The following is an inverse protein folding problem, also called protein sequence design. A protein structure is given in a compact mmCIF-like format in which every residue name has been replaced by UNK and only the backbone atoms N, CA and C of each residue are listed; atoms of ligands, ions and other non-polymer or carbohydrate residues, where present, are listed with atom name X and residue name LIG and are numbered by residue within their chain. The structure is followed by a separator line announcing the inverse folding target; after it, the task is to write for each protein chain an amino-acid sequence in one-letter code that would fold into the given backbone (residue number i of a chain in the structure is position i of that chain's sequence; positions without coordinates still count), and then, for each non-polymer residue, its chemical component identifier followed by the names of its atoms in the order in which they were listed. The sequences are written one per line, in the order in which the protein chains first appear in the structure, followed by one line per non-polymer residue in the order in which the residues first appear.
data_IF_327784138318
#
_entry.id   IF_327784138318
#
_cell.length_a   1.000
_cell.length_b   1.000
_cell.length_c   1.000
_cell.angle_alpha   90.00
_cell.angle_beta   90.00
_cell.angle_gamma   90.00
#
_symmetry.space_group_name_H-M   'P 1'
#
loop_
_entity.id
_entity.type
_entity.pdbx_description
1 polymer ?
#
# COMPACT_ATOMS: atom_id res chain seq x y z
N UNK A 1 2.91 -3.45 80.98
CA UNK A 1 4.14 -3.56 80.07
C UNK A 1 4.32 -5.00 79.36
N UNK A 2 3.22 -5.08 78.90
CA UNK A 2 3.84 -6.77 77.72
C UNK A 2 3.07 -6.71 76.72
N UNK A 3 1.98 -5.23 76.00
CA UNK A 3 2.02 -5.54 74.69
C UNK A 3 2.70 -4.73 73.77
N UNK A 4 3.81 -4.67 74.06
CA UNK A 4 4.80 -3.89 73.47
C UNK A 4 5.94 -4.94 72.77
N UNK A 5 6.43 -6.12 73.67
CA UNK A 5 7.21 -7.14 73.69
C UNK A 5 6.44 -8.00 72.61
N UNK A 6 5.14 -8.32 72.67
CA UNK A 6 4.37 -9.27 71.72
C UNK A 6 4.64 -8.31 69.69
N UNK A 7 4.81 -7.23 69.92
CA UNK A 7 5.07 -6.93 68.12
C UNK A 7 6.31 -7.24 67.89
N UNK A 8 7.12 -6.94 68.84
CA UNK A 8 8.66 -7.13 67.97
C UNK A 8 9.18 -8.73 67.78
N UNK A 9 7.94 -9.74 68.38
CA UNK A 9 8.38 -10.73 67.80
C UNK A 9 7.64 -11.58 66.22
N UNK A 10 6.92 -10.90 65.86
CA UNK A 10 5.95 -11.12 64.06
C UNK A 10 7.26 -10.76 63.20
N UNK A 11 8.24 -11.57 62.79
CA UNK A 11 9.04 -11.42 62.12
C UNK A 11 8.08 -11.60 61.22
N UNK A 12 9.17 -11.10 59.34
CA UNK A 12 8.54 -10.92 58.42
C UNK A 12 7.87 -12.12 57.73
N UNK A 13 6.76 -11.69 57.15
CA UNK A 13 5.91 -12.89 56.64
C UNK A 13 6.88 -14.20 55.62
N UNK A 14 6.75 -15.30 56.27
CA UNK A 14 7.00 -16.28 54.99
C UNK A 14 7.02 -15.51 53.91
N UNK A 15 7.73 -15.62 52.75
CA UNK A 15 7.92 -15.55 51.39
C UNK A 15 6.60 -15.96 50.60
N UNK A 16 5.25 -14.98 50.41
CA UNK A 16 4.51 -15.59 49.51
C UNK A 16 5.34 -15.84 48.26
N UNK A 17 4.48 -16.72 47.61
CA UNK A 17 5.62 -17.33 46.47
C UNK A 17 5.52 -16.19 44.80
N UNK A 18 6.29 -15.57 45.01
CA UNK A 18 6.38 -14.99 43.58
C UNK A 18 5.82 -15.46 42.45
N UNK A 19 4.40 -15.09 42.19
CA UNK A 19 3.77 -15.99 41.04
C UNK A 19 4.46 -15.07 39.85
N UNK A 20 4.92 -16.11 39.28
CA UNK A 20 5.32 -15.06 37.79
C UNK A 20 3.93 -14.71 37.34
N UNK A 21 4.20 -13.47 36.59
CA UNK A 21 3.18 -12.70 35.60
C UNK A 21 1.99 -13.93 34.92
N UNK A 22 1.12 -14.00 35.44
CA UNK A 22 0.18 -15.19 34.58
C UNK A 22 0.17 -14.39 33.24
N UNK A 23 0.80 -14.49 32.36
CA UNK A 23 0.92 -14.11 30.91
C UNK A 23 -0.38 -14.76 30.37
N UNK A 24 -1.72 -13.94 31.20
CA UNK A 24 -3.34 -14.29 30.08
C UNK A 24 -2.82 -14.07 28.98
N UNK A 25 -3.37 -15.30 27.85
CA UNK A 25 -2.75 -15.82 26.47
C UNK A 25 -4.17 -15.26 26.05
N UNK A 26 -4.80 -13.94 26.69
CA UNK A 26 -6.37 -13.59 26.11
C UNK A 26 -5.74 -11.79 25.75
N UNK A 27 -5.09 -11.24 26.14
CA UNK A 27 -4.67 -10.32 25.82
C UNK A 27 -3.48 -9.97 24.31
N UNK A 28 -4.16 -10.04 23.12
CA UNK A 28 -3.69 -9.37 22.12
C UNK A 28 -2.99 -8.35 22.38
N UNK A 29 -1.81 -8.00 22.75
CA UNK A 29 -0.77 -6.81 22.79
C UNK A 29 -1.52 -6.08 22.02
N UNK A 30 -2.27 -4.69 22.36
CA UNK A 30 -2.64 -3.73 21.06
C UNK A 30 -1.69 -3.39 19.96
N UNK A 31 -0.66 -3.18 20.13
CA UNK A 31 0.85 -3.19 19.34
C UNK A 31 0.55 -4.08 18.67
N UNK A 32 0.10 -6.00 18.68
CA UNK A 32 0.10 -7.13 17.70
C UNK A 32 -1.10 -6.71 16.90
N UNK A 33 -2.06 -6.69 17.13
CA UNK A 33 -3.20 -6.23 16.27
C UNK A 33 -2.76 -4.65 15.24
N UNK A 34 -2.21 -3.84 15.73
CA UNK A 34 -1.66 -2.76 14.87
C UNK A 34 -0.39 -3.40 13.76
N UNK A 35 0.40 -3.81 13.85
CA UNK A 35 1.26 -4.46 13.03
C UNK A 35 0.42 -5.93 12.17
N UNK A 36 -0.36 -6.17 12.47
CA UNK A 36 -1.27 -7.10 11.61
C UNK A 36 -2.20 -6.32 10.74
N UNK A 37 -2.96 -5.50 10.91
CA UNK A 37 -3.21 -4.39 10.46
C UNK A 37 -2.05 -3.51 9.14
N UNK A 38 -1.01 -3.19 10.23
CA UNK A 38 -0.26 -2.58 8.72
C UNK A 38 0.10 -3.50 7.52
N UNK A 39 0.87 -4.65 8.07
CA UNK A 39 0.79 -5.78 7.00
C UNK A 39 -0.17 -6.08 6.13
N UNK A 40 -1.23 -6.11 6.49
CA UNK A 40 -2.86 -6.10 5.97
C UNK A 40 -2.50 -4.85 5.09
N UNK A 41 -2.46 -3.91 5.27
CA UNK A 41 -2.50 -2.82 4.03
C UNK A 41 -0.98 -2.78 3.07
N UNK A 42 -0.34 -3.14 3.83
CA UNK A 42 0.68 -3.49 2.68
C UNK A 42 0.26 -4.17 2.08
N UNK A 43 0.04 -6.00 2.52
CA UNK A 43 -0.03 -6.78 0.94
C UNK A 43 -1.64 -6.32 0.05
N UNK A 44 -2.22 -5.28 0.81
CA UNK A 44 -3.32 -5.12 -0.19
C UNK A 44 -3.15 -3.87 -0.91
N UNK A 45 -1.93 -3.25 -0.53
CA UNK A 45 -1.23 -1.95 -1.76
C UNK A 45 -0.39 -2.18 -2.53
N UNK A 46 0.72 -3.49 -2.50
CA UNK A 46 0.87 -4.36 -3.23
C UNK A 46 0.19 -4.95 -4.12
N UNK A 47 -1.06 -5.62 -3.99
CA UNK A 47 -1.69 -6.27 -4.91
C UNK A 47 -2.71 -4.94 -5.69
N UNK A 48 -2.77 -3.95 -4.67
CA UNK A 48 -3.28 -2.74 -5.38
C UNK A 48 -2.68 -1.79 -6.90
N UNK A 49 -0.88 -2.23 -6.27
CA UNK A 49 -0.38 -2.16 -7.29
C UNK A 49 -0.32 -2.62 -8.48
N UNK A 50 -0.75 -3.65 -8.63
CA UNK A 50 -0.90 -4.82 -9.67
C UNK A 50 -1.97 -4.35 -9.90
N UNK A 51 -3.25 -3.82 -9.37
CA UNK A 51 -4.42 -3.87 -9.82
C UNK A 51 -4.79 -2.24 -10.04
N UNK A 52 -4.60 -1.72 -11.36
CA UNK A 52 -5.02 -0.10 -11.47
C UNK A 52 -5.89 0.89 -11.23
N UNK A 53 -6.97 0.10 -10.35
CA UNK A 53 -8.19 0.44 -9.93
C UNK A 53 -7.89 0.75 -8.30
N UNK A 54 -6.68 0.65 -7.72
CA UNK A 54 -6.17 0.78 -5.98
C UNK A 54 -5.04 1.77 -5.94
N UNK A 55 -5.24 2.63 -5.45
CA UNK A 55 -3.87 3.65 -4.64
C UNK A 55 -2.80 2.97 -4.38
N UNK A 56 -2.14 1.88 -5.06
CA UNK A 56 -1.12 0.77 -4.27
C UNK A 56 -0.33 1.61 -3.45
N UNK A 57 0.40 2.23 -4.19
CA UNK A 57 1.87 3.07 -3.59
C UNK A 57 1.56 3.71 -2.40
N UNK A 58 0.20 4.82 -2.28
CA UNK A 58 -0.31 5.41 -0.99
C UNK A 58 -0.62 4.57 0.19
N UNK A 59 -1.30 3.27 -0.18
CA UNK A 59 -1.66 2.03 0.73
C UNK A 59 -0.22 1.44 1.47
N UNK A 60 0.60 1.53 0.62
CA UNK A 60 1.80 0.57 1.41
C UNK A 60 2.50 1.23 2.28
N UNK A 61 2.46 3.04 1.66
CA UNK A 61 3.12 3.99 2.38
C UNK A 61 2.29 4.39 3.75
N UNK A 62 0.80 4.06 4.00
CA UNK A 62 0.12 4.12 4.94
C UNK A 62 0.28 2.78 5.73
N UNK A 63 0.29 1.68 5.27
CA UNK A 63 0.78 0.66 6.16
C UNK A 63 2.21 0.34 6.58
N UNK A 64 3.13 1.38 5.96
CA UNK A 64 4.48 1.41 6.74
C UNK A 64 4.49 2.87 7.74
N UNK A 65 4.15 3.70 7.58
CA UNK A 65 2.89 4.60 8.84
C UNK A 65 2.92 3.98 9.86
N UNK A 66 1.77 3.00 10.11
CA UNK A 66 0.97 2.23 10.86
C UNK A 66 2.12 1.70 11.56
N UNK A 67 2.68 0.82 10.83
CA UNK A 67 3.45 -0.03 11.88
C UNK A 67 4.85 0.78 12.25
N UNK A 68 5.55 2.09 12.02
CA UNK A 68 6.23 2.87 12.89
C UNK A 68 5.41 3.44 13.96
N UNK A 69 4.29 3.70 14.05
CA UNK A 69 3.85 4.47 15.00
C UNK A 69 3.55 3.17 15.88
N UNK A 70 2.96 1.81 15.64
CA UNK A 70 2.38 0.61 16.47
C UNK A 70 3.93 0.47 17.66
N UNK A 71 5.33 1.43 17.17
CA UNK A 71 6.55 0.88 17.69
C UNK A 71 6.62 2.35 18.28
N UNK A 72 6.08 2.85 18.57
CA UNK A 72 6.08 4.63 18.93
C UNK A 72 7.27 5.32 18.04
N UNK A 73 7.26 5.45 16.93
CA UNK A 73 8.75 5.66 16.09
C UNK A 73 10.12 5.15 16.39
N UNK A 74 10.05 4.42 17.52
CA UNK A 74 11.93 4.32 18.11
C UNK A 74 12.85 3.81 17.13
N UNK A 75 11.76 2.70 16.41
CA UNK A 75 13.19 2.24 14.82
C UNK A 75 12.84 2.91 13.93
N UNK A 76 11.91 3.35 13.61
CA UNK A 76 11.59 3.81 12.24
C UNK A 76 12.08 5.40 12.43
N UNK A 77 13.28 6.09 12.54
CA UNK A 77 13.63 7.59 12.28
C UNK A 77 12.45 8.32 11.24
N UNK A 78 12.08 9.86 12.07
CA UNK A 78 11.49 11.08 10.96
C UNK A 78 12.37 10.92 9.37
N UNK A 79 13.55 10.79 9.20
CA UNK A 79 14.02 10.83 8.27
C UNK A 79 13.57 9.78 6.79
N UNK A 80 13.77 8.42 7.52
CA UNK A 80 13.25 7.11 6.52
C UNK A 80 11.50 8.00 6.31
N UNK A 81 10.53 7.93 6.57
CA UNK A 81 9.28 7.70 6.78
C UNK A 81 9.33 9.59 6.02
N UNK A 82 10.00 10.28 6.09
CA UNK A 82 9.73 11.99 4.92
C UNK A 82 10.18 11.08 3.57
N UNK A 83 11.12 10.30 3.66
CA UNK A 83 11.59 10.11 2.16
C UNK A 83 10.69 8.60 1.68
N UNK A 84 9.79 7.84 2.33
CA UNK A 84 8.53 7.01 1.62
C UNK A 84 7.88 8.04 1.45
N UNK A 85 7.91 8.89 2.03
CA UNK A 85 6.46 10.21 2.00
C UNK A 85 6.64 10.50 0.64
N UNK A 86 8.07 11.32 0.30
CA UNK A 86 8.40 11.85 -0.79
C UNK A 86 8.41 10.77 -1.93
N UNK A 87 8.60 9.71 -2.45
CA UNK A 87 9.19 8.47 -2.97
C UNK A 87 7.28 7.90 -3.70
N UNK A 88 6.74 8.33 -2.07
CA UNK A 88 4.75 8.34 -2.89
C UNK A 88 4.22 9.49 -3.38
N UNK A 89 4.70 10.77 -3.21
CA UNK A 89 4.48 11.61 -3.51
C UNK A 89 5.00 11.72 -5.16
N UNK A 90 5.99 11.19 -5.28
CA UNK A 90 6.27 11.13 -6.58
C UNK A 90 5.63 10.29 -7.73
N UNK A 91 5.40 9.41 -7.18
CA UNK A 91 4.76 8.23 -7.63
C UNK A 91 3.60 9.04 -8.11
N UNK A 92 2.24 9.69 -6.85
CA UNK A 92 1.71 10.16 -7.75
C UNK A 92 1.61 10.97 -9.13
N UNK A 93 2.56 11.94 -8.66
CA UNK A 93 2.97 13.24 -9.29
C UNK A 93 3.79 11.91 -10.91
N UNK A 94 4.70 11.71 -11.09
CA UNK A 94 4.74 10.63 -11.80
C UNK A 94 3.57 9.96 -13.00
N UNK A 95 2.64 9.76 -12.33
CA UNK A 95 1.25 8.74 -12.85
C UNK A 95 0.36 10.23 -13.54
N UNK A 96 0.39 10.90 -12.76
CA UNK A 96 -0.29 12.28 -13.45
C UNK A 96 0.48 12.65 -14.72
N UNK A 97 1.40 13.21 -14.81
CA UNK A 97 2.34 13.60 -15.46
C UNK A 97 2.48 12.28 -16.88
N UNK A 98 2.38 10.93 -16.25
CA UNK A 98 2.72 9.73 -17.44
C UNK A 98 0.94 9.43 -18.61
N UNK A 99 0.18 9.87 -17.50
CA UNK A 99 -1.06 9.99 -17.87
C UNK A 99 -1.62 10.75 -18.95
N UNK A 100 -0.84 12.45 -18.73
CA UNK A 100 -1.43 13.07 -19.56
C UNK A 100 -0.20 13.14 -20.71
N UNK A 101 0.66 13.12 -20.58
CA UNK A 101 1.92 12.85 -21.84
C UNK A 101 1.84 11.77 -22.82
N UNK A 102 1.16 10.29 -22.03
CA UNK A 102 0.41 9.21 -23.19
C UNK A 102 -0.30 9.89 -23.80
N UNK A 103 -1.54 10.32 -23.36
CA UNK A 103 -2.80 10.87 -23.91
C UNK A 103 -2.56 11.35 -25.36
N UNK A 104 -1.19 12.65 -25.16
CA UNK A 104 -0.75 13.46 -26.06
C UNK A 104 0.13 13.07 -26.99
N UNK A 105 0.88 12.00 -26.80
CA UNK A 105 1.76 11.40 -27.63
C UNK A 105 1.40 10.47 -28.48
N UNK A 106 0.22 9.66 -28.12
CA UNK A 106 -0.30 8.86 -29.05
C UNK A 106 -1.52 9.11 -29.70
N UNK A 107 -2.04 10.96 -29.74
CA UNK A 107 -2.64 11.25 -30.34
C UNK A 107 -4.33 10.48 -30.33
N UNK A 108 -4.12 10.27 -28.86
CA UNK A 108 -5.45 9.48 -28.43
C UNK A 108 -6.66 10.89 -28.06
N UNK A 109 -7.78 11.04 -28.68
CA UNK A 109 -9.14 11.24 -28.91
C UNK A 109 -9.69 11.35 -27.64
N UNK A 110 -9.88 12.12 -27.13
CA UNK A 110 -10.95 12.14 -25.57
C UNK A 110 -11.87 11.21 -25.53
N UNK A 111 -12.61 10.39 -26.81
CA UNK A 111 -13.02 9.38 -26.68
C UNK A 111 -12.35 7.74 -26.01
N UNK A 112 -10.97 7.97 -26.53
CA UNK A 112 -10.23 6.92 -26.30
C UNK A 112 -10.24 6.55 -24.87
N UNK A 113 -9.81 8.03 -24.00
CA UNK A 113 -9.61 8.27 -22.89
C UNK A 113 -10.68 7.92 -22.18
N UNK A 114 -12.35 8.74 -22.49
CA UNK A 114 -13.15 7.50 -21.70
C UNK A 114 -13.28 6.47 -22.12
N UNK A 115 -13.24 6.28 -23.24
CA UNK A 115 -13.31 4.60 -23.35
C UNK A 115 -12.34 3.41 -22.67
N UNK A 116 -11.31 3.60 -22.34
CA UNK A 116 -10.24 2.93 -20.87
C UNK A 116 -10.85 3.23 -19.96
N UNK A 117 -10.84 4.57 -19.41
CA UNK A 117 -11.93 4.71 -18.34
C UNK A 117 -12.69 3.58 -17.59
N UNK A 118 -14.26 4.09 -18.86
CA UNK A 118 -15.26 2.79 -18.89
C UNK A 118 -14.45 1.39 -19.07
N UNK A 119 -14.09 0.82 -19.75
CA UNK A 119 -13.31 0.01 -19.95
C UNK A 119 -12.74 -0.98 -18.71
N UNK A 120 -11.86 0.20 -18.02
CA UNK A 120 -11.16 -0.07 -16.72
C UNK A 120 -12.64 -0.47 -15.38
N UNK A 121 -13.43 0.37 -15.51
CA UNK A 121 -14.54 -0.05 -14.71
C UNK A 121 -15.51 -1.29 -15.17
N UNK A 122 -15.74 -1.62 -16.26
CA UNK A 122 -16.33 -2.80 -16.76
C UNK A 122 -15.53 -3.64 -16.45
N UNK A 123 -13.83 -3.62 -16.41
CA UNK A 123 -13.03 -4.56 -16.65
C UNK A 123 -13.13 -5.52 -15.18
N UNK A 124 -13.34 -4.15 -14.13
CA UNK A 124 -13.62 -4.69 -13.03
C UNK A 124 -14.13 -5.87 -12.17
N UNK A 125 -15.46 -5.69 -12.85
CA UNK A 125 -16.55 -6.74 -12.64
C UNK A 125 -16.21 -8.27 -13.72
N UNK A 126 -14.94 -8.56 -14.18
CA UNK A 126 -14.46 -9.65 -15.10
C UNK A 126 -13.59 -10.35 -14.04
N UNK A 127 -12.58 -9.60 -13.27
CA UNK A 127 -11.58 -10.02 -12.32
C UNK A 127 -10.28 -9.43 -13.20
N UNK A 128 -9.19 -10.15 -12.65
CA UNK A 128 -7.94 -9.95 -12.92
C UNK A 128 -7.80 -9.82 -14.78
N UNK A 129 -8.52 -10.53 -15.66
CA UNK A 129 -8.45 -10.44 -17.06
C UNK A 129 -9.23 -9.50 -17.33
N UNK A 130 -10.25 -9.11 -16.83
CA UNK A 130 -11.25 -8.16 -17.18
C UNK A 130 -10.39 -6.51 -17.02
N UNK A 131 -9.93 -6.44 -16.32
CA UNK A 131 -8.74 -5.38 -15.44
C UNK A 131 -7.16 -5.07 -16.68
N UNK A 132 -6.79 -6.67 -16.97
CA UNK A 132 -6.33 -6.28 -18.19
C UNK A 132 -6.62 -6.03 -19.40
N UNK A 133 -7.64 -6.21 -19.95
CA UNK A 133 -8.31 -6.14 -20.90
C UNK A 133 -8.81 -4.99 -21.44
N UNK A 134 -9.50 -4.45 -20.08
CA UNK A 134 -10.66 -3.72 -20.46
C UNK A 134 -10.76 -2.18 -20.27
N UNK A 135 -9.06 -1.71 -20.29
CA UNK A 135 -8.52 -0.16 -20.65
C UNK A 135 -8.06 -0.26 -22.18
N UNK A 136 -7.57 -1.68 -22.62
CA UNK A 136 -7.55 -2.04 -24.38
C UNK A 136 -8.16 -1.83 -25.08
N UNK A 137 -9.39 -2.59 -25.27
CA UNK A 137 -10.61 -3.12 -24.89
C UNK A 137 -11.39 -1.29 -25.20
N UNK A 138 -12.10 -0.60 -24.30
CA UNK A 138 -12.49 0.46 -24.15
C UNK A 138 -11.76 1.58 -24.53
N UNK A 139 -10.42 1.61 -24.86
CA UNK A 139 -9.63 2.61 -25.43
C UNK A 139 -9.77 2.42 -27.22
N UNK A 140 -9.74 1.13 -27.36
CA UNK A 140 -9.62 0.70 -28.64
C UNK A 140 -11.57 1.15 -29.30
N UNK A 141 -12.27 0.74 -28.41
CA UNK A 141 -13.60 0.96 -29.00
C UNK A 141 -14.05 2.64 -29.07
N UNK A 142 -13.65 3.25 -28.24
CA UNK A 142 -13.82 4.98 -27.72
C UNK A 142 -13.26 5.53 -29.25
N UNK A 143 -12.34 5.29 -29.20
CA UNK A 143 -10.92 5.13 -30.89
C UNK A 143 -11.74 5.05 -31.76
N UNK A 144 -12.18 3.88 -32.12
CA UNK A 144 -12.86 3.58 -33.20
C UNK A 144 -14.30 4.41 -33.33
N UNK A 145 -14.74 4.88 -32.59
CA UNK A 145 -16.18 5.23 -32.35
C UNK A 145 -16.16 6.82 -33.05
N UNK A 146 -14.70 7.13 -32.63
CA UNK A 146 -14.84 8.85 -32.69
C UNK A 146 -13.93 8.18 -34.25
N UNK A 147 -13.06 7.81 -34.52
CA UNK A 147 -12.41 8.29 -35.99
C UNK A 147 -12.60 7.17 -37.31
N UNK A 148 -13.06 6.34 -36.91
CA UNK A 148 -13.99 5.13 -37.76
C UNK A 148 -12.46 4.53 -38.47
N UNK A 149 -11.26 4.58 -37.72
CA UNK A 149 -9.89 4.50 -38.29
C UNK A 149 -9.45 3.16 -37.78
N UNK A 150 -9.72 1.75 -37.93
CA UNK A 150 -9.70 0.64 -37.38
C UNK A 150 -7.79 0.52 -37.03
N UNK A 151 -6.96 0.89 -38.24
CA UNK A 151 -5.19 0.87 -37.51
C UNK A 151 -5.17 1.94 -36.45
N UNK A 152 -5.66 3.19 -36.41
CA UNK A 152 -5.41 4.01 -35.24
C UNK A 152 -5.96 4.01 -34.36
N UNK A 153 -7.18 2.96 -34.12
CA UNK A 153 -7.73 2.32 -32.85
C UNK A 153 -7.03 1.28 -32.32
N UNK A 154 -6.13 0.50 -32.83
CA UNK A 154 -5.64 -0.49 -32.67
C UNK A 154 -4.56 0.13 -32.35
N UNK A 155 -3.49 0.94 -32.43
CA UNK A 155 -2.38 1.60 -32.36
C UNK A 155 -2.33 2.42 -30.70
N UNK A 156 -3.83 2.83 -30.81
CA UNK A 156 -3.75 3.77 -29.97
C UNK A 156 -4.28 2.63 -28.87
N UNK A 157 -4.93 1.33 -28.72
CA UNK A 157 -5.49 0.70 -27.42
C UNK A 157 -4.03 -0.68 -26.98
N UNK A 158 -2.94 -0.70 -28.38
CA UNK A 158 -1.76 -1.18 -27.96
C UNK A 158 -1.09 -0.54 -26.78
N UNK A 159 -1.04 0.69 -26.99
CA UNK A 159 0.02 1.94 -26.75
C UNK A 159 -0.55 1.86 -25.43
N UNK A 160 -1.74 2.17 -25.30
CA UNK A 160 -2.38 2.02 -23.52
C UNK A 160 -1.87 1.15 -22.77
N UNK A 161 -2.36 -0.39 -23.50
CA UNK A 161 -1.51 -1.37 -22.96
C UNK A 161 -0.11 -1.35 -22.13
N UNK A 162 0.69 -1.43 -23.34
CA UNK A 162 1.59 -1.30 -23.00
C UNK A 162 2.57 0.36 -22.09
N UNK A 163 1.52 1.00 -22.31
CA UNK A 163 2.25 2.26 -21.23
C UNK A 163 1.83 1.73 -19.49
N UNK A 164 0.53 0.93 -19.95
CA UNK A 164 -0.19 0.35 -18.26
C UNK A 164 1.00 -0.63 -17.61
N UNK A 165 1.52 -1.56 -18.46
CA UNK A 165 2.55 -2.45 -18.27
C UNK A 165 3.59 -1.54 -17.77
N UNK A 166 4.20 -0.76 -18.55
CA UNK A 166 5.33 0.14 -17.99
C UNK A 166 5.10 0.79 -16.50
N UNK A 167 3.90 1.45 -16.56
CA UNK A 167 3.81 1.91 -14.92
C UNK A 167 3.81 0.82 -14.26
N UNK A 168 2.95 0.18 -14.26
CA UNK A 168 2.63 -1.17 -13.51
C UNK A 168 4.30 -1.89 -12.66
N UNK A 169 5.20 -2.23 -13.98
CA UNK A 169 6.68 -2.32 -13.47
C UNK A 169 7.35 -1.25 -12.70
N UNK A 170 7.13 0.04 -13.17
CA UNK A 170 7.36 1.13 -12.62
C UNK A 170 7.55 1.48 -10.97
N UNK A 171 6.04 0.85 -10.54
CA UNK A 171 5.25 1.31 -9.55
C UNK A 171 5.87 -0.42 -8.73
N UNK A 172 6.00 -1.01 -9.46
CA UNK A 172 6.27 -2.19 -8.14
C UNK A 172 7.64 -2.24 -7.98
N UNK A 173 8.62 -1.92 -9.09
CA UNK A 173 9.80 -1.36 -8.39
C UNK A 173 10.34 -0.22 -7.40
N UNK A 174 8.78 0.72 -7.44
CA UNK A 174 9.26 1.69 -6.67
C UNK A 174 8.72 0.63 -5.15
N UNK A 175 7.44 0.43 -5.17
CA UNK A 175 7.22 -0.12 -4.30
C UNK A 175 8.00 -1.30 -3.62
N UNK A 176 9.02 -1.87 -4.04
CA UNK A 176 10.03 -2.65 -3.71
C UNK A 176 10.92 -1.71 -2.77
N UNK A 177 11.50 -0.86 -3.36
CA UNK A 177 12.20 -0.01 -3.39
C UNK A 177 12.27 0.91 -1.84
N UNK A 178 10.81 1.03 -1.35
CA UNK A 178 10.29 1.61 -0.12
C UNK A 178 9.90 0.42 0.64
N UNK A 179 10.15 -0.63 0.38
CA UNK A 179 9.47 -1.57 1.02
C UNK A 179 11.54 -2.15 1.67
N UNK A 180 12.03 -2.37 0.92
CA UNK A 180 13.58 -2.80 1.12
C UNK A 180 14.49 -1.17 2.49
N UNK A 181 14.19 -0.06 1.66
CA UNK A 181 14.29 1.14 2.97
C UNK A 181 13.63 1.16 3.81
N UNK A 182 12.03 0.73 3.95
CA UNK A 182 11.67 0.36 5.27
C UNK A 182 12.53 -0.67 6.29
N UNK A 183 12.58 -1.26 5.65
CA UNK A 183 13.27 -2.73 6.45
C UNK A 183 15.09 -2.70 6.63
N UNK A 184 15.86 -1.75 5.50
CA UNK A 184 16.81 -1.35 6.31
C UNK A 184 16.97 -0.25 7.32
N UNK A 185 16.24 0.58 7.37
CA UNK A 185 16.12 1.48 8.14
C UNK A 185 15.18 0.69 9.59
N UNK A 186 14.36 -0.23 9.68
CA UNK A 186 14.23 -1.31 11.34
C UNK A 186 15.07 -1.68 11.49
N UNK A 187 16.15 -2.34 10.75
CA UNK A 187 17.78 -2.72 11.03
C UNK A 187 18.54 -1.91 11.45
N UNK A 188 18.51 -0.49 11.10
CA UNK A 188 19.76 0.54 11.79
C UNK A 188 19.33 1.22 12.26
#
# INVERSE_FOLDING_TARGET
GNAIMALARAGPAPDAPCRPPQRTLSQMDPTLFWYVVATVLVLVGLAGVILPALPGLPLVFIGMLVAAWAGDFERIGVVPLVLLGLLTLLSIVADFVATAAGAKRVGAGPMAVWGAALGTLAGLFFGPIGLLAGPFLGALLGELWHTRALRRATHVGLATWVGLLLGTVLKLALAFAMLGLFVLAWWL
#
